data_IF_335204727733
#
_entry.id   IF_335204727733
#
_cell.length_a   1.000
_cell.length_b   1.000
_cell.length_c   1.000
_cell.angle_alpha   90.00
_cell.angle_beta   90.00
_cell.angle_gamma   90.00
#
_symmetry.space_group_name_H-M   'P 1'
#
loop_
_entity.id
_entity.type
_entity.pdbx_description
1 polymer ?
#
# COMPACT_ATOMS: atom_id res chain seq x y z
N UNK A 1 1.86 11.98 -67.77
CA UNK A 1 1.26 12.63 -67.24
C UNK A 1 0.75 12.14 -65.85
N UNK A 2 2.37 12.77 -65.17
CA UNK A 2 3.26 12.70 -63.74
C UNK A 2 1.95 12.80 -62.76
N UNK A 3 1.04 12.01 -61.93
CA UNK A 3 0.58 12.16 -60.85
C UNK A 3 1.28 13.02 -59.94
N UNK A 4 1.38 14.16 -59.47
CA UNK A 4 1.91 14.88 -58.39
C UNK A 4 1.81 15.05 -57.44
N UNK A 5 1.90 13.69 -56.82
CA UNK A 5 1.20 13.13 -55.31
C UNK A 5 2.01 14.43 -54.46
N UNK A 6 0.89 15.13 -53.77
CA UNK A 6 0.54 16.26 -53.02
C UNK A 6 1.30 15.43 -51.81
N UNK A 7 2.77 15.86 -51.12
CA UNK A 7 3.51 15.33 -50.03
C UNK A 7 2.39 15.96 -48.72
N UNK A 8 2.52 15.21 -48.49
CA UNK A 8 1.84 15.16 -46.60
C UNK A 8 2.02 16.50 -46.06
N UNK A 9 0.95 17.41 -45.34
CA UNK A 9 0.96 18.45 -44.78
C UNK A 9 2.22 18.18 -43.69
N UNK A 10 2.39 17.34 -42.82
CA UNK A 10 3.50 17.00 -42.05
C UNK A 10 5.11 16.28 -42.88
N UNK A 11 4.87 16.74 -43.92
CA UNK A 11 6.00 16.02 -44.86
C UNK A 11 7.60 16.55 -44.11
N UNK A 12 7.54 17.59 -43.69
CA UNK A 12 8.87 18.11 -43.12
C UNK A 12 9.18 17.86 -42.09
N UNK A 13 7.98 17.17 -40.46
CA UNK A 13 8.07 16.68 -39.47
C UNK A 13 8.79 15.54 -39.83
N UNK A 14 7.73 14.75 -40.89
CA UNK A 14 8.55 13.19 -40.80
C UNK A 14 10.14 13.22 -41.58
N UNK A 15 10.68 14.00 -42.48
CA UNK A 15 11.59 14.60 -43.03
C UNK A 15 12.94 14.46 -41.91
N UNK A 16 12.26 15.26 -40.86
CA UNK A 16 12.70 15.56 -39.44
C UNK A 16 13.64 14.28 -38.48
N UNK A 17 12.02 13.49 -38.24
CA UNK A 17 12.09 12.07 -37.67
C UNK A 17 12.90 11.31 -38.62
N UNK A 18 13.28 11.57 -39.85
CA UNK A 18 14.22 10.26 -40.60
C UNK A 18 15.32 10.72 -40.52
N UNK A 19 15.87 12.28 -39.90
CA UNK A 19 17.21 12.14 -40.81
C UNK A 19 18.13 12.77 -39.46
N UNK A 20 17.25 14.03 -38.55
CA UNK A 20 17.94 14.47 -37.37
C UNK A 20 18.33 13.43 -36.52
N UNK A 21 19.73 12.73 -36.19
CA UNK A 21 20.02 12.01 -35.30
C UNK A 21 20.90 12.26 -33.82
N UNK A 22 21.48 13.48 -33.86
CA UNK A 22 21.95 13.91 -33.03
C UNK A 22 20.64 14.93 -31.91
N UNK A 23 19.79 14.87 -31.91
CA UNK A 23 18.99 15.56 -30.96
C UNK A 23 17.73 14.40 -30.46
N UNK A 24 17.30 14.75 -29.47
CA UNK A 24 16.28 14.47 -28.85
C UNK A 24 14.75 14.76 -29.60
N UNK A 25 13.96 13.90 -30.10
CA UNK A 25 12.72 14.67 -30.60
C UNK A 25 11.60 13.87 -29.75
N UNK A 26 10.87 14.90 -29.52
CA UNK A 26 9.76 14.70 -29.12
C UNK A 26 8.31 14.96 -29.54
N UNK A 27 7.76 13.53 -29.74
CA UNK A 27 7.10 13.24 -31.55
C UNK A 27 5.23 13.09 -30.98
N UNK A 28 4.75 14.30 -30.84
CA UNK A 28 2.95 14.50 -30.59
C UNK A 28 2.48 14.05 -31.93
N UNK A 29 1.67 12.85 -31.71
CA UNK A 29 1.31 12.44 -32.67
C UNK A 29 0.03 11.93 -32.47
N UNK A 30 -1.62 11.99 -33.23
CA UNK A 30 -2.56 11.33 -33.47
C UNK A 30 -2.93 10.15 -33.39
N UNK A 31 -4.13 9.46 -32.83
CA UNK A 31 -4.07 7.85 -33.71
C UNK A 31 -4.32 8.27 -35.18
N UNK A 32 -3.72 7.32 -35.84
CA UNK A 32 -3.62 7.12 -37.27
C UNK A 32 -2.83 7.59 -38.25
N UNK A 33 -1.69 9.16 -37.31
CA UNK A 33 -1.26 9.70 -37.93
C UNK A 33 0.38 9.06 -38.91
N UNK A 34 0.35 7.87 -38.83
CA UNK A 34 1.63 6.78 -39.06
C UNK A 34 2.56 6.84 -38.17
N UNK A 35 2.59 7.16 -36.83
CA UNK A 35 3.54 6.57 -35.80
C UNK A 35 4.57 5.69 -35.93
N UNK A 36 4.18 4.38 -36.19
CA UNK A 36 4.72 3.35 -35.98
C UNK A 36 5.54 3.45 -37.55
N UNK A 37 4.88 4.17 -38.56
CA UNK A 37 5.36 4.20 -39.89
C UNK A 37 6.63 4.86 -40.15
N UNK A 38 6.76 6.23 -39.20
CA UNK A 38 7.88 7.32 -39.09
C UNK A 38 8.79 6.65 -38.42
N UNK A 39 8.57 5.81 -37.29
CA UNK A 39 9.31 5.01 -36.19
C UNK A 39 10.10 4.08 -37.05
N UNK A 40 9.69 2.76 -37.78
CA UNK A 40 10.30 2.24 -39.07
C UNK A 40 11.22 2.58 -39.90
N UNK A 41 10.44 3.47 -40.67
CA UNK A 41 11.60 4.24 -41.59
C UNK A 41 12.66 5.04 -40.76
N UNK A 42 12.65 5.63 -39.70
CA UNK A 42 13.67 5.85 -38.48
C UNK A 42 14.61 4.90 -38.48
N UNK A 43 14.14 3.63 -37.61
CA UNK A 43 15.39 2.98 -37.89
C UNK A 43 15.86 2.25 -38.98
N UNK A 44 15.16 1.92 -40.26
CA UNK A 44 15.66 1.78 -41.47
C UNK A 44 16.85 2.91 -42.31
N UNK A 45 16.41 4.24 -41.91
CA UNK A 45 17.64 4.94 -41.77
C UNK A 45 18.60 4.71 -41.47
N UNK A 46 18.50 4.56 -39.72
CA UNK A 46 19.91 4.31 -38.99
C UNK A 46 20.71 3.48 -39.36
N UNK A 47 19.96 2.32 -40.16
CA UNK A 47 20.91 1.23 -40.10
C UNK A 47 21.18 0.65 -41.90
N UNK A 48 20.47 1.29 -42.96
CA UNK A 48 21.10 1.21 -43.97
C UNK A 48 22.20 2.70 -44.16
N UNK A 49 21.37 3.64 -43.55
CA UNK A 49 21.99 5.21 -44.22
C UNK A 49 23.49 5.07 -43.33
N UNK A 50 23.48 5.19 -41.93
CA UNK A 50 24.63 5.54 -40.98
C UNK A 50 25.30 4.04 -40.75
N UNK A 51 24.84 3.35 -41.03
CA UNK A 51 25.87 2.07 -40.95
C UNK A 51 25.50 1.82 -39.29
N UNK A 52 24.38 1.97 -38.73
CA UNK A 52 24.22 1.84 -36.78
C UNK A 52 23.84 0.42 -37.02
N UNK A 53 24.29 -0.40 -36.42
CA UNK A 53 24.09 -2.02 -35.81
C UNK A 53 23.04 -2.31 -35.63
N UNK A 54 21.63 -3.25 -35.83
CA UNK A 54 20.48 -3.09 -35.44
C UNK A 54 20.77 -3.62 -33.91
N UNK A 55 21.60 -4.25 -33.34
CA UNK A 55 21.84 -4.57 -32.08
C UNK A 55 22.19 -3.48 -30.95
N UNK A 56 22.34 -2.22 -31.59
CA UNK A 56 22.82 -0.74 -31.27
C UNK A 56 21.51 -0.27 -30.80
N UNK A 57 20.28 -0.40 -31.24
CA UNK A 57 18.86 0.43 -31.48
C UNK A 57 17.94 -0.69 -30.25
N UNK A 58 17.40 0.39 -29.12
CA UNK A 58 16.45 -0.34 -28.57
C UNK A 58 15.15 0.20 -29.36
N UNK A 59 14.01 0.16 -29.44
CA UNK A 59 12.65 -0.18 -30.05
C UNK A 59 11.97 0.16 -28.80
N UNK A 60 11.37 0.93 -28.25
CA UNK A 60 10.51 -0.15 -26.78
C UNK A 60 9.01 0.68 -27.18
N UNK A 61 7.71 -0.44 -26.68
CA UNK A 61 6.67 -0.13 -26.66
C UNK A 61 5.75 -0.54 -25.44
N UNK A 62 5.06 -0.21 -24.80
CA UNK A 62 4.04 -0.64 -24.03
C UNK A 62 3.27 -1.83 -24.12
N UNK A 63 3.03 -2.35 -24.95
CA UNK A 63 2.75 -4.00 -25.36
C UNK A 63 3.35 -4.88 -26.00
N UNK A 64 3.32 -6.52 -25.78
CA UNK A 64 4.51 -7.38 -26.66
C UNK A 64 3.45 -7.01 -28.23
N UNK A 65 1.81 -6.81 -28.20
CA UNK A 65 1.87 -7.20 -29.29
C UNK A 65 2.40 -5.70 -30.36
N UNK A 66 1.97 -4.85 -29.66
CA UNK A 66 2.83 -3.69 -30.42
C UNK A 66 4.39 -3.86 -30.71
N UNK A 67 5.22 -4.55 -29.79
CA UNK A 67 6.45 -5.02 -30.10
C UNK A 67 6.72 -6.01 -30.91
N UNK A 68 5.78 -6.93 -31.36
CA UNK A 68 5.30 -7.64 -32.21
C UNK A 68 5.43 -6.90 -33.66
N UNK A 69 4.16 -6.57 -34.00
CA UNK A 69 3.80 -5.77 -35.51
C UNK A 69 4.82 -5.08 -35.17
N UNK A 70 5.97 -4.08 -34.57
CA UNK A 70 6.56 -3.14 -34.75
C UNK A 70 8.26 -4.32 -35.22
N UNK A 71 8.56 -5.51 -34.82
CA UNK A 71 9.95 -6.15 -35.19
C UNK A 71 9.33 -6.57 -36.61
N UNK A 72 8.11 -7.15 -36.78
CA UNK A 72 7.78 -7.42 -38.21
C UNK A 72 7.56 -6.74 -39.17
N UNK A 73 7.36 -5.36 -38.89
CA UNK A 73 7.16 -3.85 -39.82
C UNK A 73 8.98 -4.17 -40.29
N UNK A 74 9.75 -3.94 -39.59
CA UNK A 74 11.10 -3.89 -39.44
C UNK A 74 11.80 -4.74 -39.98
N UNK A 75 11.42 -6.61 -40.18
CA UNK A 75 11.93 -7.42 -40.81
C UNK A 75 11.31 -7.24 -42.29
N UNK A 76 10.04 -6.57 -42.49
CA UNK A 76 9.45 -6.72 -44.08
C UNK A 76 10.31 -5.41 -44.80
N UNK A 77 10.73 -4.49 -44.00
CA UNK A 77 11.74 -3.82 -44.44
C UNK A 77 13.02 -3.89 -45.37
N UNK A 78 13.87 -4.50 -43.91
CA UNK A 78 14.87 -5.15 -45.13
C UNK A 78 14.94 -5.95 -45.63
N UNK A 79 14.04 -6.99 -45.84
CA UNK A 79 13.67 -7.68 -46.41
C UNK A 79 13.20 -7.40 -47.82
N UNK A 80 12.50 -6.23 -47.63
CA UNK A 80 12.12 -5.51 -49.25
C UNK A 80 13.74 -5.31 -50.09
N UNK A 81 14.57 -4.25 -49.27
CA UNK A 81 15.61 -3.92 -49.43
C UNK A 81 16.27 -4.75 -50.37
N UNK A 82 16.83 -5.49 -49.32
CA UNK A 82 17.81 -7.24 -49.38
C UNK A 82 18.90 -6.50 -50.10
N UNK A 83 19.82 -5.29 -49.25
CA UNK A 83 20.88 -5.08 -49.56
C UNK A 83 21.81 -5.74 -48.52
N UNK A 84 23.40 -5.61 -48.32
CA UNK A 84 24.26 -6.15 -47.32
C UNK A 84 23.99 -5.94 -45.97
N UNK A 85 23.77 -4.23 -45.57
CA UNK A 85 23.72 -3.72 -44.17
C UNK A 85 22.23 -4.58 -44.05
N UNK A 86 20.98 -4.50 -44.88
CA UNK A 86 19.85 -5.08 -44.72
C UNK A 86 19.74 -6.65 -44.03
N UNK A 87 21.03 -7.29 -45.15
CA UNK A 87 21.12 -8.80 -44.41
C UNK A 87 21.17 -8.90 -43.19
N UNK A 88 22.37 -8.42 -42.89
CA UNK A 88 23.50 -8.06 -41.80
C UNK A 88 22.47 -7.55 -40.47
N UNK A 89 21.77 -6.73 -40.91
CA UNK A 89 20.24 -5.98 -39.37
C UNK A 89 19.17 -7.37 -39.28
N UNK A 90 18.60 -8.03 -40.42
CA UNK A 90 18.44 -9.07 -39.98
C UNK A 90 18.64 -10.52 -38.95
N UNK A 91 19.87 -10.75 -39.54
CA UNK A 91 20.54 -11.48 -38.52
C UNK A 91 20.75 -10.88 -37.02
N UNK A 92 20.71 -9.71 -37.07
CA UNK A 92 20.79 -9.01 -35.73
C UNK A 92 19.63 -8.64 -34.99
N UNK A 93 18.53 -8.72 -35.55
CA UNK A 93 17.15 -8.40 -35.08
C UNK A 93 16.93 -9.16 -34.12
N UNK A 94 16.94 -10.63 -34.17
CA UNK A 94 16.38 -11.16 -33.02
C UNK A 94 17.17 -10.39 -31.43
N UNK A 95 18.27 -10.55 -31.32
CA UNK A 95 19.27 -10.08 -30.80
C UNK A 95 18.73 -8.49 -29.93
N UNK A 96 18.21 -7.78 -30.97
CA UNK A 96 17.97 -6.26 -30.61
C UNK A 96 17.01 -5.82 -29.86
N UNK A 97 16.90 -4.87 -29.62
CA UNK A 97 16.05 -4.54 -28.07
C UNK A 97 15.07 -3.82 -28.88
N UNK A 98 14.09 -4.53 -29.21
CA UNK A 98 12.75 -4.19 -29.95
C UNK A 98 11.83 -5.09 -29.02
N UNK A 99 11.22 -4.74 -28.10
CA UNK A 99 10.27 -4.74 -27.39
C UNK A 99 9.46 -4.16 -26.43
N UNK A 100 9.07 -4.51 -25.18
CA UNK A 100 8.34 -3.52 -23.94
C UNK A 100 9.41 -3.41 -23.08
N UNK A 101 9.12 -2.10 -22.02
CA UNK A 101 9.98 -1.44 -21.14
C UNK A 101 10.28 -2.83 -20.16
N UNK A 102 9.44 -3.96 -20.40
CA UNK A 102 9.67 -5.35 -19.13
C UNK A 102 10.78 -5.68 -19.56
N UNK A 103 10.80 -5.98 -21.51
CA UNK A 103 11.93 -7.12 -21.87
C UNK A 103 12.89 -6.45 -21.26
N UNK A 104 13.34 -4.85 -22.15
CA UNK A 104 14.40 -4.33 -21.54
C UNK A 104 14.62 -4.40 -20.57
N UNK A 105 14.42 -3.73 -19.60
CA UNK A 105 14.48 -3.66 -18.08
C UNK A 105 15.33 -5.03 -17.89
N UNK A 106 14.44 -6.28 -18.09
CA UNK A 106 14.69 -7.27 -17.43
C UNK A 106 15.95 -8.06 -18.49
N UNK A 107 16.39 -7.54 -19.24
CA UNK A 107 17.31 -8.02 -20.17
C UNK A 107 19.32 -6.74 -19.53
N UNK A 108 18.60 -5.54 -19.48
CA UNK A 108 19.72 -5.38 -18.76
C UNK A 108 20.09 -5.60 -17.41
N UNK A 109 19.05 -6.38 -16.71
CA UNK A 109 19.27 -6.50 -15.20
C UNK A 109 19.73 -7.98 -15.52
N UNK A 110 19.76 -9.04 -16.76
CA UNK A 110 20.28 -9.88 -16.66
C UNK A 110 21.69 -10.19 -17.39
N UNK A 111 21.97 -9.10 -17.91
CA UNK A 111 23.35 -8.89 -18.30
C UNK A 111 24.68 -8.20 -17.71
N UNK A 112 24.03 -8.14 -16.36
CA UNK A 112 24.43 -7.06 -15.37
C UNK A 112 24.08 -7.28 -14.03
N UNK A 113 23.87 -8.37 -13.22
CA UNK A 113 23.38 -9.17 -12.23
C UNK A 113 23.96 -8.43 -11.01
N UNK A 114 25.53 -8.62 -11.32
CA UNK A 114 26.23 -8.25 -10.51
C UNK A 114 26.36 -6.94 -9.73
N UNK A 115 26.06 -5.69 -11.06
CA UNK A 115 26.39 -4.34 -10.55
C UNK A 115 24.76 -3.61 -10.32
N UNK A 116 23.37 -5.02 -10.94
CA UNK A 116 22.03 -4.41 -10.07
C UNK A 116 22.20 -5.29 -8.79
N UNK A 117 22.69 -5.76 -8.08
CA UNK A 117 23.12 -6.53 -6.29
C UNK A 117 22.33 -7.49 -7.04
N UNK A 118 21.61 -8.24 -7.75
CA UNK A 118 21.43 -9.24 -8.03
C UNK A 118 21.58 -10.79 -8.08
N UNK A 119 21.57 -11.75 -8.12
CA UNK A 119 22.17 -13.37 -7.83
C UNK A 119 22.44 -13.55 -9.29
N UNK A 120 23.56 -14.08 -9.89
CA UNK A 120 23.32 -14.95 -10.78
C UNK A 120 22.49 -15.50 -11.33
N UNK A 121 21.32 -15.94 -12.44
CA UNK A 121 20.37 -16.70 -12.46
C UNK A 121 19.05 -16.09 -11.73
N UNK A 122 18.92 -15.29 -11.35
CA UNK A 122 17.97 -14.05 -10.79
C UNK A 122 16.50 -14.48 -11.68
N UNK A 123 15.56 -15.27 -11.45
CA UNK A 123 13.97 -14.97 -12.54
C UNK A 123 13.08 -14.28 -11.82
N UNK A 124 12.03 -13.55 -12.26
CA UNK A 124 11.40 -12.92 -12.22
C UNK A 124 10.05 -13.78 -11.87
N UNK A 125 9.45 -14.30 -10.57
CA UNK A 125 8.53 -14.86 -10.03
C UNK A 125 7.41 -14.41 -10.68
N UNK A 126 6.73 -15.45 -11.27
CA UNK A 126 4.76 -14.96 -11.98
C UNK A 126 3.81 -15.09 -10.08
N UNK A 127 2.62 -14.57 -10.71
CA UNK A 127 1.94 -14.47 -9.65
C UNK A 127 1.80 -15.19 -8.56
N UNK A 128 1.44 -16.56 -8.96
CA UNK A 128 1.75 -17.56 -8.53
C UNK A 128 2.96 -18.13 -7.78
N UNK A 129 3.54 -17.91 -8.49
CA UNK A 129 5.52 -18.07 -7.29
C UNK A 129 5.82 -17.28 -6.83
N UNK A 130 5.05 -15.82 -6.86
CA UNK A 130 5.40 -15.40 -5.76
C UNK A 130 4.30 -15.26 -4.45
N UNK A 131 3.25 -15.78 -4.37
CA UNK A 131 1.85 -15.56 -3.67
C UNK A 131 2.74 -17.15 -2.79
N UNK A 132 3.17 -18.05 -3.31
CA UNK A 132 3.63 -19.15 -2.37
C UNK A 132 5.38 -18.78 -1.57
N UNK A 133 5.87 -18.33 -2.33
CA UNK A 133 7.17 -17.50 -1.83
C UNK A 133 6.70 -16.73 -0.35
N UNK A 134 5.90 -16.25 -0.70
CA UNK A 134 5.02 -15.17 0.62
C UNK A 134 4.52 -15.94 1.60
N UNK A 135 3.81 -17.19 1.62
CA UNK A 135 3.18 -17.64 2.34
C UNK A 135 4.16 -18.79 3.13
N UNK A 136 5.86 -19.34 2.56
CA UNK A 136 6.61 -19.72 3.03
C UNK A 136 7.39 -19.23 4.33
N UNK A 137 7.99 -18.05 3.49
CA UNK A 137 8.39 -16.94 4.20
C UNK A 137 7.88 -16.36 5.39
N UNK A 138 6.34 -16.13 5.46
CA UNK A 138 5.30 -15.71 5.96
C UNK A 138 5.10 -17.00 7.50
N UNK A 139 4.93 -18.11 7.26
CA UNK A 139 4.92 -19.24 8.10
C UNK A 139 6.36 -19.30 9.08
N UNK A 140 7.01 -18.79 8.42
CA UNK A 140 8.62 -19.27 9.15
C UNK A 140 8.86 -17.96 9.85
N UNK A 141 8.30 -16.70 9.96
CA UNK A 141 7.95 -15.35 10.47
C UNK A 141 7.52 -15.44 11.54
N UNK A 142 5.99 -16.10 11.04
CA UNK A 142 5.02 -16.14 12.16
C UNK A 142 5.37 -17.12 13.55
N UNK A 143 6.30 -18.17 12.90
CA UNK A 143 7.04 -19.23 14.17
C UNK A 143 7.79 -18.46 14.83
N UNK A 144 8.97 -17.68 14.34
CA UNK A 144 10.06 -16.84 15.38
C UNK A 144 9.24 -15.88 15.70
N UNK A 145 7.93 -15.20 15.46
CA UNK A 145 7.24 -14.15 15.80
C UNK A 145 6.46 -14.37 17.51
N UNK A 146 6.48 -15.71 17.23
CA UNK A 146 5.60 -16.20 18.40
C UNK A 146 6.41 -16.98 18.92
N UNK A 147 7.41 -17.49 19.33
CA UNK A 147 8.41 -17.65 19.99
C UNK A 147 9.25 -16.36 20.72
N UNK A 148 9.25 -15.15 20.39
CA UNK A 148 9.40 -14.23 21.11
C UNK A 148 8.36 -13.38 22.23
N UNK A 149 9.27 -13.79 23.29
CA UNK A 149 8.63 -13.96 24.61
C UNK A 149 8.23 -12.11 24.75
N UNK A 150 8.85 -11.18 23.60
CA UNK A 150 8.63 -9.76 23.83
C UNK A 150 7.59 -9.43 23.04
N UNK A 151 7.30 -10.42 22.12
CA UNK A 151 5.49 -9.77 21.37
C UNK A 151 4.33 -10.36 21.94
N UNK A 152 4.48 -11.16 22.79
CA UNK A 152 3.36 -11.82 23.46
C UNK A 152 1.92 -10.72 23.95
N UNK A 153 2.85 -10.37 24.79
CA UNK A 153 2.02 -8.55 25.08
C UNK A 153 1.29 -7.88 24.17
N UNK A 154 2.18 -7.30 23.01
CA UNK A 154 1.63 -6.73 21.96
C UNK A 154 0.61 -7.15 21.45
N UNK A 155 0.79 -8.86 21.31
CA UNK A 155 0.04 -9.44 20.06
C UNK A 155 -1.66 -9.43 21.28
N UNK A 156 -1.53 -9.79 22.17
CA UNK A 156 -2.98 -9.96 23.38
C UNK A 156 -3.27 -8.41 23.26
N UNK A 157 -3.00 -7.12 23.88
CA UNK A 157 -3.22 -6.35 23.63
C UNK A 157 -4.34 -5.99 22.17
N UNK A 158 -3.39 -6.06 20.89
CA UNK A 158 -4.34 -6.20 19.60
C UNK A 158 -5.64 -7.36 19.60
N UNK A 159 -5.22 -8.15 19.90
CA UNK A 159 -6.61 -9.33 20.15
C UNK A 159 -7.87 -9.03 21.04
N UNK A 160 -7.29 -8.28 22.33
CA UNK A 160 -8.16 -7.40 23.17
C UNK A 160 -9.50 -6.54 22.17
N UNK A 161 -8.50 -5.72 21.57
CA UNK A 161 -9.39 -4.64 20.56
C UNK A 161 -9.43 -5.50 19.18
N UNK A 162 -9.63 -6.83 18.88
CA UNK A 162 -10.31 -7.45 18.01
C UNK A 162 -9.72 -7.13 16.83
N UNK A 163 -8.23 -7.01 16.98
CA UNK A 163 -7.19 -7.28 15.74
C UNK A 163 -6.67 -8.70 15.35
N UNK A 164 -6.91 -9.18 14.66
CA UNK A 164 -6.89 -10.73 14.30
C UNK A 164 -5.07 -11.10 13.80
N UNK A 165 -4.91 -11.75 14.14
CA UNK A 165 -3.22 -12.32 12.84
C UNK A 165 -3.71 -12.12 11.60
N UNK A 166 -4.65 -13.15 11.29
CA UNK A 166 -5.29 -12.65 9.32
C UNK A 166 -5.21 -11.11 9.30
N UNK A 167 -5.59 -9.72 10.16
CA UNK A 167 -5.38 -8.96 9.52
C UNK A 167 -3.65 -8.17 9.61
N UNK A 168 -3.01 -8.63 10.25
CA UNK A 168 -1.55 -9.13 10.37
C UNK A 168 -0.72 -9.21 8.71
N UNK A 169 -1.24 -10.30 9.28
CA UNK A 169 -1.33 -11.48 7.48
C UNK A 169 -1.37 -10.06 6.09
N UNK A 170 -2.82 -9.86 5.94
CA UNK A 170 -2.82 -8.62 5.26
C UNK A 170 -2.03 -7.48 4.77
N UNK A 171 -1.70 -6.99 5.93
CA UNK A 171 -0.96 -5.66 6.41
C UNK A 171 0.72 -6.45 5.39
N UNK A 172 0.88 -7.28 5.54
CA UNK A 172 2.33 -8.10 5.27
C UNK A 172 2.26 -8.26 4.03
N UNK A 173 1.24 -8.38 3.54
CA UNK A 173 1.07 -8.59 1.87
C UNK A 173 1.02 -7.64 1.31
N UNK A 174 0.33 -7.05 1.57
CA UNK A 174 0.18 -5.33 1.37
C UNK A 174 1.61 -4.91 1.32
N UNK A 175 2.19 -4.97 2.41
CA UNK A 175 3.46 -4.60 2.06
C UNK A 175 5.07 -4.81 1.50
N UNK A 176 4.72 -6.12 1.25
CA UNK A 176 5.31 -6.91 0.06
C UNK A 176 5.12 -6.52 -1.35
N UNK A 177 3.70 -6.17 -1.54
CA UNK A 177 3.76 -5.80 -2.73
C UNK A 177 3.98 -4.06 -2.71
N UNK A 178 4.45 -3.18 -1.92
CA UNK A 178 4.97 -1.94 -1.90
C UNK A 178 5.96 -1.68 -1.20
N UNK A 179 6.90 -2.77 -1.15
CA UNK A 179 8.13 -3.09 -0.37
C UNK A 179 8.52 -1.35 -0.46
N UNK A 180 8.89 -0.93 -1.47
CA UNK A 180 10.04 0.35 -1.44
C UNK A 180 9.47 1.32 -0.72
N UNK A 181 8.04 1.13 -0.57
CA UNK A 181 7.27 2.36 0.08
C UNK A 181 7.68 1.94 1.99
N UNK A 182 7.74 0.95 2.16
CA UNK A 182 7.87 0.40 3.55
C UNK A 182 9.02 1.26 4.20
N UNK A 183 9.97 1.08 4.32
CA UNK A 183 11.28 1.80 5.05
C UNK A 183 10.63 3.50 5.05
N UNK A 184 10.15 3.98 4.24
CA UNK A 184 9.53 5.90 3.55
C UNK A 184 8.73 5.60 4.87
N UNK A 185 7.80 4.58 5.13
CA UNK A 185 6.32 5.19 5.32
C UNK A 185 6.25 4.48 7.17
N UNK A 186 7.04 3.48 7.48
CA UNK A 186 7.11 2.69 8.74
C UNK A 186 8.57 3.52 9.56
N UNK A 187 8.01 3.51 10.69
CA UNK A 187 9.38 3.51 11.85
C UNK A 187 9.48 2.24 12.46
N UNK A 188 10.87 1.48 11.28
CA UNK A 188 11.37 0.34 11.90
C UNK A 188 11.73 0.22 12.75
N UNK A 189 11.86 1.33 13.78
CA UNK A 189 12.93 1.08 15.10
C UNK A 189 11.02 1.84 16.44
N UNK A 190 10.25 1.22 16.07
CA UNK A 190 9.34 0.94 17.35
C UNK A 190 9.85 0.94 18.55
N UNK A 191 9.36 1.70 19.45
CA UNK A 191 9.14 1.45 21.14
C UNK A 191 8.79 0.27 21.63
N UNK A 192 8.94 -0.07 22.95
CA UNK A 192 8.15 -0.74 23.79
C UNK A 192 6.34 -0.47 23.69
N UNK A 193 5.59 -0.74 23.49
CA UNK A 193 3.90 0.04 23.59
C UNK A 193 3.66 -0.07 25.30
N UNK A 194 3.26 1.43 25.78
CA UNK A 194 3.13 1.74 27.23
C UNK A 194 2.28 0.86 27.93
N UNK A 195 2.51 0.67 29.15
CA UNK A 195 1.22 -0.11 30.01
C UNK A 195 -0.24 0.52 30.28
N UNK A 196 -1.37 0.11 30.17
CA UNK A 196 -2.74 0.48 30.09
C UNK A 196 -3.00 0.34 31.64
N UNK A 197 -3.26 1.63 32.02
CA UNK A 197 -3.16 2.44 33.36
C UNK A 197 -4.88 2.69 33.62
N UNK A 198 -5.41 1.71 34.62
CA UNK A 198 -6.91 1.80 35.38
C UNK A 198 -7.69 2.82 36.15
N UNK A 199 -6.50 3.75 36.83
CA UNK A 199 -6.65 3.97 37.91
C UNK A 199 -7.14 5.79 37.11
N UNK A 200 -6.96 5.90 36.35
CA UNK A 200 -6.87 7.24 35.67
C UNK A 200 -8.54 7.30 35.07
N UNK A 201 -8.71 5.99 34.32
CA UNK A 201 -10.12 5.63 34.02
C UNK A 201 -11.08 5.47 35.28
N UNK A 202 -10.80 4.81 36.50
CA UNK A 202 -11.73 4.59 37.42
C UNK A 202 -11.86 5.87 38.44
N UNK A 203 -10.93 7.11 38.34
CA UNK A 203 -11.03 8.32 38.96
C UNK A 203 -12.10 9.46 37.89
N UNK A 204 -12.55 8.44 36.43
CA UNK A 204 -13.48 9.84 35.78
C UNK A 204 -15.01 8.94 35.55
N UNK A 205 -14.95 7.65 36.20
CA UNK A 205 -15.88 7.23 36.51
C UNK A 205 -16.76 7.49 37.88
N UNK A 206 -15.96 7.45 38.97
CA UNK A 206 -16.44 8.07 39.89
C UNK A 206 -16.61 9.41 40.30
N UNK A 207 -16.11 10.03 39.37
CA UNK A 207 -16.11 11.65 39.34
C UNK A 207 -17.70 12.14 38.51
N UNK A 208 -17.97 10.95 37.78
CA UNK A 208 -19.45 11.56 36.94
C UNK A 208 -20.48 10.75 37.85
N UNK A 209 -20.51 9.53 38.17
CA UNK A 209 -20.92 8.89 39.20
C UNK A 209 -20.94 9.00 40.33
N UNK A 210 -20.85 10.64 41.18
CA UNK A 210 -20.85 11.72 42.29
C UNK A 210 -22.21 12.61 42.07
N UNK A 211 -22.14 12.47 40.70
CA UNK A 211 -23.59 13.68 40.18
C UNK A 211 -24.82 13.00 40.25
N UNK A 212 -24.85 11.58 40.54
CA UNK A 212 -26.17 10.53 40.85
C UNK A 212 -26.71 11.13 42.19
N UNK A 213 -25.77 11.94 43.02
CA UNK A 213 -26.81 12.80 43.96
C UNK A 213 -27.88 13.84 43.86
N UNK A 214 -27.69 14.40 42.98
CA UNK A 214 -27.87 15.68 42.52
C UNK A 214 -29.24 15.02 42.09
N UNK A 215 -29.93 14.05 41.91
CA UNK A 215 -31.15 13.28 41.06
C UNK A 215 -31.76 13.81 42.54
N UNK A 216 -33.13 14.24 42.47
CA UNK A 216 -34.47 14.48 43.66
C UNK A 216 -35.11 13.48 43.33
N UNK A 217 -35.30 12.62 42.36
CA UNK A 217 -36.69 11.65 42.26
C UNK A 217 -35.74 10.44 41.74
N UNK A 218 -35.73 9.24 42.76
CA UNK A 218 -35.42 7.73 42.60
C UNK A 218 -36.44 7.16 41.46
N UNK A 219 -37.39 8.03 40.72
CA UNK A 219 -38.13 7.13 40.08
C UNK A 219 -36.98 7.90 38.52
N UNK A 220 -36.59 8.70 38.72
CA UNK A 220 -35.64 9.34 37.22
C UNK A 220 -35.10 8.46 36.17
N UNK A 221 -35.31 8.21 35.24
CA UNK A 221 -35.18 7.28 34.53
C UNK A 221 -33.36 7.55 33.59
N UNK A 222 -33.27 8.70 34.03
CA UNK A 222 -31.74 8.95 33.76
C UNK A 222 -30.76 8.26 34.44
N UNK A 223 -30.94 7.87 35.61
CA UNK A 223 -30.59 7.03 36.71
C UNK A 223 -29.84 5.77 36.25
N UNK A 224 -30.59 4.89 35.21
CA UNK A 224 -30.29 3.71 34.45
C UNK A 224 -28.96 4.32 33.82
N UNK A 225 -28.79 5.10 33.39
CA UNK A 225 -27.23 5.59 33.02
C UNK A 225 -26.51 5.20 33.79
N UNK A 226 -26.54 5.78 35.20
CA UNK A 226 -25.87 5.52 36.33
C UNK A 226 -25.65 4.28 36.55
N UNK A 227 -26.69 3.37 36.10
CA UNK A 227 -26.64 2.06 36.84
C UNK A 227 -25.36 0.98 35.86
N UNK A 228 -25.44 1.46 34.35
CA UNK A 228 -24.55 0.99 33.57
C UNK A 228 -23.06 1.72 33.83
N UNK A 229 -22.94 3.34 34.12
CA UNK A 229 -21.44 3.44 34.83
C UNK A 229 -21.08 2.12 35.77
N UNK A 230 -21.85 2.38 36.81
CA UNK A 230 -21.67 1.68 37.93
C UNK A 230 -21.05 0.13 37.82
N UNK A 231 -21.68 -0.62 36.58
CA UNK A 231 -21.26 -1.89 36.75
C UNK A 231 -19.43 -1.87 35.57
N UNK A 232 -20.10 -1.04 34.38
CA UNK A 232 -18.96 -0.63 33.94
C UNK A 232 -17.57 -0.15 34.61
N UNK A 233 -18.08 0.54 36.17
CA UNK A 233 -16.80 0.59 36.79
C UNK A 233 -16.14 -0.74 37.56
N UNK A 234 -17.11 -1.19 38.25
CA UNK A 234 -17.10 -2.15 38.72
C UNK A 234 -16.30 -3.36 38.38
N UNK A 235 -16.48 -3.59 36.84
CA UNK A 235 -15.73 -4.36 35.97
C UNK A 235 -14.80 -3.93 35.84
N UNK A 236 -14.42 -2.39 35.90
CA UNK A 236 -13.27 -2.48 35.25
C UNK A 236 -12.32 -2.20 36.45
N UNK A 237 -12.35 -2.08 37.96
CA UNK A 237 -11.94 -2.16 38.88
C UNK A 237 -11.70 -3.76 39.35
N UNK A 238 -12.77 -4.80 38.87
CA UNK A 238 -12.16 -5.95 39.10
C UNK A 238 -11.26 -6.93 37.87
N UNK A 239 -10.83 -5.79 36.86
CA UNK A 239 -10.42 -6.14 35.41
C UNK A 239 -9.17 -7.11 36.35
N UNK A 240 -8.87 -8.56 35.83
CA UNK A 240 -7.91 -9.38 36.04
C UNK A 240 -6.81 -9.41 35.66
N UNK A 241 -6.10 -8.41 34.89
CA UNK A 241 -4.75 -8.27 34.43
C UNK A 241 -4.98 -6.74 33.32
N UNK A 242 -3.84 -6.52 32.67
CA UNK A 242 -3.80 -5.84 32.31
C UNK A 242 -4.74 -5.98 30.60
N UNK A 243 -4.75 -6.81 30.13
CA UNK A 243 -5.69 -7.38 28.68
C UNK A 243 -7.06 -7.33 28.63
N UNK A 244 -7.14 -7.90 29.94
CA UNK A 244 -8.55 -7.99 30.66
C UNK A 244 -9.55 -6.26 30.61
N UNK A 245 -8.41 -5.50 31.37
CA UNK A 245 -8.54 -3.97 31.25
C UNK A 245 -8.68 -3.40 29.84
N UNK A 246 -8.08 -3.65 29.42
CA UNK A 246 -7.98 -3.34 27.92
C UNK A 246 -9.66 -3.48 27.09
N UNK A 247 -9.72 -4.71 27.19
CA UNK A 247 -11.12 -5.47 26.23
C UNK A 247 -12.10 -4.77 27.04
N UNK A 248 -11.95 -4.69 28.23
CA UNK A 248 -13.15 -3.91 28.67
C UNK A 248 -13.63 -2.58 28.75
N UNK A 249 -12.07 -1.72 28.47
CA UNK A 249 -12.21 -0.48 28.34
C UNK A 249 -12.72 -0.23 26.92
N UNK A 250 -12.42 -0.97 25.85
CA UNK A 250 -12.52 -1.24 24.50
C UNK A 250 -14.31 -1.37 23.90
N UNK A 251 -14.36 -2.58 24.85
CA UNK A 251 -16.11 -2.32 24.53
C UNK A 251 -16.96 -1.17 25.50
N UNK A 252 -16.67 -0.54 26.31
CA UNK A 252 -16.83 0.81 27.33
C UNK A 252 -16.85 1.97 26.37
N UNK A 253 -15.90 2.00 25.31
CA UNK A 253 -15.75 3.28 24.31
C UNK A 253 -17.08 3.44 23.67
N UNK A 254 -16.43 3.99 22.23
CA UNK A 254 -17.68 4.68 21.44
C UNK A 254 -19.04 3.89 21.26
N UNK A 255 -19.17 2.11 21.83
CA UNK A 255 -20.40 1.75 21.95
C UNK A 255 -20.91 1.84 23.12
N UNK A 256 -20.11 1.97 24.11
CA UNK A 256 -20.71 2.41 25.70
C UNK A 256 -21.10 3.53 26.10
N UNK A 257 -20.71 4.62 24.78
CA UNK A 257 -21.18 6.45 24.74
C UNK A 257 -22.59 6.18 23.77
N UNK A 258 -22.52 5.27 23.14
CA UNK A 258 -23.95 5.17 22.31
C UNK A 258 -24.98 4.76 23.08
N UNK A 259 -24.95 3.69 23.69
CA UNK A 259 -25.62 3.33 24.81
C UNK A 259 -25.94 4.46 25.75
N UNK A 260 -25.04 4.94 26.24
CA UNK A 260 -25.57 5.77 27.35
C UNK A 260 -26.36 7.40 27.08
N UNK A 261 -25.73 7.56 25.43
CA UNK A 261 -26.52 8.30 24.69
C UNK A 261 -28.39 8.10 24.88
N UNK A 262 -28.68 7.03 24.52
CA UNK A 262 -29.83 6.01 24.45
C UNK A 262 -30.76 6.51 26.00
N UNK A 263 -30.03 6.29 26.55
CA UNK A 263 -30.19 6.19 28.17
C UNK A 263 -30.34 7.99 28.66
N UNK A 264 -30.08 8.50 27.89
CA UNK A 264 -29.95 10.11 28.23
C UNK A 264 -31.98 10.74 27.85
N UNK A 265 -32.85 10.56 29.00
CA UNK A 265 -33.88 10.51 29.76
C UNK A 265 -34.64 11.14 30.75
N UNK A 266 -34.11 12.07 31.55
CA UNK A 266 -33.71 12.63 32.42
C UNK A 266 -35.20 13.57 32.66
N UNK A 267 -35.88 13.71 33.64
CA UNK A 267 -36.56 15.00 33.57
C UNK A 267 -36.22 16.11 34.71
N UNK A 268 -36.09 17.58 33.79
CA UNK A 268 -35.31 18.67 34.22
C UNK A 268 -35.38 19.16 35.78
N UNK A 269 -37.06 19.11 36.18
CA UNK A 269 -37.27 19.40 37.42
C UNK A 269 -36.79 18.40 38.47
N UNK A 270 -36.21 17.42 38.49
CA UNK A 270 -35.21 16.08 39.31
C UNK A 270 -33.73 16.72 39.47
N UNK A 271 -33.42 17.52 38.64
CA UNK A 271 -32.04 17.71 38.65
C UNK A 271 -31.41 19.36 38.97
N UNK A 272 -30.49 19.33 39.58
CA UNK A 272 -30.38 20.98 40.06
C UNK A 272 -29.89 21.86 38.00
N UNK A 273 -29.34 21.11 37.49
CA UNK A 273 -28.68 21.00 36.25
C UNK A 273 -28.45 19.57 35.48
N UNK A 274 -30.02 18.95 34.72
CA UNK A 274 -29.66 18.74 34.00
C UNK A 274 -28.69 18.07 32.65
N UNK A 275 -28.30 19.64 32.28
CA UNK A 275 -28.12 19.53 31.41
C UNK A 275 -26.55 18.87 31.46
N UNK A 276 -25.84 19.61 32.02
CA UNK A 276 -24.30 19.25 32.94
C UNK A 276 -24.25 17.83 33.08
N UNK A 277 -25.28 17.42 33.62
CA UNK A 277 -25.33 15.95 33.83
C UNK A 277 -25.07 15.27 32.42
N UNK A 278 -25.88 15.24 31.69
CA UNK A 278 -26.18 14.48 30.84
C UNK A 278 -25.01 14.94 29.70
N UNK A 279 -24.41 16.23 29.47
CA UNK A 279 -23.22 16.37 29.43
C UNK A 279 -21.79 15.20 29.94
N UNK A 280 -21.56 15.58 31.22
CA UNK A 280 -21.02 14.27 31.44
C UNK A 280 -20.90 12.53 31.38
N UNK A 281 -21.80 12.59 30.94
CA UNK A 281 -22.55 10.95 31.29
C UNK A 281 -21.86 9.98 30.08
N UNK A 282 -20.81 10.92 28.99
CA UNK A 282 -20.31 10.52 28.16
C UNK A 282 -18.79 10.20 28.13
N UNK A 283 -18.22 10.94 29.08
CA UNK A 283 -16.62 11.49 29.62
C UNK A 283 -16.34 9.88 29.98
N UNK A 284 -16.61 8.93 30.77
CA UNK A 284 -16.16 7.56 31.06
C UNK A 284 -15.63 6.83 30.08
N UNK A 285 -16.61 6.64 28.99
CA UNK A 285 -16.75 6.51 27.71
C UNK A 285 -15.44 6.75 26.16
N UNK A 286 -15.58 7.89 26.61
CA UNK A 286 -14.53 8.75 25.85
C UNK A 286 -12.94 8.49 26.72
N UNK A 287 -12.78 8.97 27.80
CA UNK A 287 -11.55 8.42 27.79
C UNK A 287 -11.69 7.25 27.87
N UNK A 288 -12.25 6.23 27.85
CA UNK A 288 -11.75 4.47 27.51
C UNK A 288 -11.75 4.12 26.19
N UNK A 289 -11.84 4.98 25.01
CA UNK A 289 -11.53 5.15 23.93
C UNK A 289 -10.09 5.90 24.22
N UNK A 290 -9.87 6.97 24.33
CA UNK A 290 -8.62 7.54 24.12
C UNK A 290 -7.96 6.37 25.06
N UNK A 291 -7.72 6.05 26.25
CA UNK A 291 -7.10 5.10 26.70
C UNK A 291 -6.65 4.05 26.23
N UNK A 292 -7.69 3.41 25.51
CA UNK A 292 -7.62 2.38 24.44
C UNK A 292 -6.33 2.53 23.24
N UNK A 293 -6.84 3.90 22.80
CA UNK A 293 -5.91 4.36 21.61
C UNK A 293 -4.68 4.52 22.15
N UNK A 294 -4.20 4.96 23.58
CA UNK A 294 -3.10 5.73 23.76
C UNK A 294 -1.72 4.31 23.60
N UNK A 295 -2.70 2.75 23.91
CA UNK A 295 -1.94 2.21 24.10
C UNK A 295 -1.78 1.20 22.56
N UNK A 296 -2.94 0.63 22.07
CA UNK A 296 -3.23 0.40 20.64
C UNK A 296 -2.38 0.88 19.41
N UNK A 297 -2.32 2.59 19.39
CA UNK A 297 -1.71 2.66 18.40
C UNK A 297 -0.09 2.91 18.40
N UNK A 298 0.66 2.61 19.59
CA UNK A 298 2.16 2.14 19.52
C UNK A 298 2.37 0.79 19.73
N UNK A 299 1.28 -0.18 20.04
CA UNK A 299 1.29 -1.52 19.56
C UNK A 299 1.13 -1.67 18.09
N UNK A 300 0.39 -0.93 17.12
CA UNK A 300 0.24 -1.43 16.09
C UNK A 300 1.76 -0.84 15.24
N UNK A 301 2.67 0.24 15.83
CA UNK A 301 3.46 0.84 15.36
C UNK A 301 4.83 -0.29 15.95
N UNK A 302 5.02 -1.05 16.98
CA UNK A 302 5.70 -1.82 17.14
C UNK A 302 5.62 -3.41 16.55
N UNK A 303 4.10 -3.86 16.28
CA UNK A 303 3.60 -4.75 15.64
C UNK A 303 4.48 -4.89 13.99
N UNK A 304 4.13 -3.52 13.92
CA UNK A 304 3.99 -2.98 12.05
C UNK A 304 5.70 -3.01 11.97
N UNK A 305 6.01 -2.57 12.33
CA UNK A 305 7.67 -2.72 12.46
C UNK A 305 8.48 -3.91 12.63
N UNK A 306 7.90 -4.67 12.97
CA UNK A 306 8.46 -6.30 12.83
C UNK A 306 8.22 -6.75 11.51
N UNK A 307 6.74 -6.50 11.04
CA UNK A 307 6.66 -7.11 9.68
C UNK A 307 7.11 -6.16 8.80
N UNK A 308 7.37 -5.16 8.97
CA UNK A 308 8.53 -4.10 7.38
C UNK A 308 9.87 -4.88 7.23
N UNK A 309 10.23 -5.19 8.58
CA UNK A 309 11.40 -5.59 8.89
C UNK A 309 11.57 -7.06 8.29
N UNK A 310 10.50 -8.10 8.33
CA UNK A 310 10.24 -9.42 7.60
C UNK A 310 10.20 -8.97 6.03
N UNK A 311 9.42 -8.12 5.41
CA UNK A 311 9.20 -7.53 3.94
C UNK A 311 10.38 -7.34 3.77
N UNK A 312 11.28 -6.55 4.30
CA UNK A 312 12.74 -6.13 4.29
C UNK A 312 13.78 -6.78 4.06
N UNK A 313 14.00 -7.76 4.95
CA UNK A 313 15.22 -9.16 5.05
C UNK A 313 14.52 -9.78 3.75
#
# INVERSE_FOLDING_TARGET
>A
MTDDARLPADQDQRDRIRTERDETLFVEAGAGSGKTRALVERIESLVLEDGVPMEHIAAITFTEKAAAELRDRIRQRFEADGGERAREALEQLDGAAVGTLHSFAQRILSEHPVEAGLPPGAEVLDEIGSQIDFEERWRVFLDELLDDPTIARPLLILDAVRVKLDALRTVAQQMSENWDLVEARLPLAAPEPPRFRVDDLLRRFDTVLELRHECRDPGDHLLEAFDVLQRNRAALAGAFDEIDAVSLAHEMGTKGANRLKKLNRGRAANWPDVEAVRAALTDPAEACDAAVAAVTRPTLDHVGARLGRFVLD
#
